data_IF_820425166892
#
_entry.id   IF_820425166892
#
_cell.length_a   1.000
_cell.length_b   1.000
_cell.length_c   1.000
_cell.angle_alpha   90.00
_cell.angle_beta   90.00
_cell.angle_gamma   90.00
#
_symmetry.space_group_name_H-M   'P 1'
#
loop_
_entity.id
_entity.type
_entity.pdbx_description
1 polymer ?
#
# COMPACT_ATOMS: atom_id res chain seq x y z
N UNK A 1 -1.95 10.84 -20.15
CA UNK A 1 -0.73 9.81 -20.49
C UNK A 1 -0.35 9.27 -19.17
N UNK A 2 -1.29 7.75 -18.73
CA UNK A 2 -0.70 6.93 -18.11
C UNK A 2 0.35 5.84 -18.81
N UNK A 3 1.99 6.15 -18.51
CA UNK A 3 3.29 5.33 -19.09
C UNK A 3 2.59 4.04 -18.99
N UNK A 4 2.54 2.74 -19.53
CA UNK A 4 2.69 1.69 -19.05
C UNK A 4 3.90 1.42 -18.53
N UNK A 5 3.75 0.65 -16.95
CA UNK A 5 5.21 0.33 -16.86
C UNK A 5 5.00 -1.27 -17.04
N UNK A 6 6.40 -1.28 -17.68
CA UNK A 6 6.45 -2.66 -18.33
C UNK A 6 6.63 -3.24 -17.12
N UNK A 7 5.72 -4.42 -17.19
CA UNK A 7 5.27 -5.66 -16.49
C UNK A 7 6.69 -6.44 -16.17
N UNK A 8 7.50 -6.35 -15.20
CA UNK A 8 8.48 -7.35 -14.93
C UNK A 8 8.09 -8.82 -14.56
N UNK A 9 9.38 -9.37 -14.91
CA UNK A 9 8.83 -11.05 -14.69
C UNK A 9 8.08 -10.88 -13.18
N UNK A 10 6.88 -11.60 -13.27
CA UNK A 10 5.88 -11.83 -12.46
C UNK A 10 7.26 -12.52 -10.66
N UNK A 11 7.26 -11.80 -9.78
CA UNK A 11 8.26 -12.31 -8.60
C UNK A 11 6.89 -12.89 -7.75
N UNK A 12 7.46 -14.25 -6.94
CA UNK A 12 7.08 -14.49 -5.84
C UNK A 12 6.83 -14.13 -4.84
N UNK A 13 5.69 -13.72 -3.79
CA UNK A 13 5.28 -13.16 -2.72
C UNK A 13 5.25 -14.02 -1.43
N UNK A 14 5.89 -14.11 -0.43
CA UNK A 14 5.45 -14.62 1.13
C UNK A 14 4.86 -13.62 1.49
N UNK A 15 3.39 -14.05 2.03
CA UNK A 15 2.26 -12.84 3.11
C UNK A 15 2.98 -13.56 4.48
N UNK A 16 3.92 -12.72 5.36
CA UNK A 16 4.08 -12.63 6.56
C UNK A 16 3.47 -12.17 7.82
N UNK A 17 2.70 -11.27 7.10
CA UNK A 17 1.42 -10.61 8.40
C UNK A 17 0.69 -10.06 7.63
N UNK A 18 -0.82 -9.63 8.35
CA UNK A 18 -1.73 -9.12 8.51
C UNK A 18 -2.12 -8.40 9.72
N UNK A 19 -2.45 -7.24 9.22
CA UNK A 19 -3.46 -6.12 10.06
C UNK A 19 -4.61 -5.68 9.78
N UNK A 20 -5.42 -5.15 10.22
CA UNK A 20 -6.96 -4.82 10.07
C UNK A 20 -6.87 -3.61 11.03
N UNK A 21 -7.33 -2.42 10.65
CA UNK A 21 -7.36 -1.19 10.84
C UNK A 21 -8.25 -0.57 10.61
N UNK A 22 -8.42 0.84 11.44
CA UNK A 22 -9.03 2.10 10.38
C UNK A 22 -7.91 2.90 9.43
N UNK A 23 -7.74 3.37 8.76
CA UNK A 23 -7.09 4.43 8.05
C UNK A 23 -6.70 5.44 8.47
N UNK A 24 -7.11 6.19 9.50
CA UNK A 24 -6.54 7.52 9.97
C UNK A 24 -5.63 6.58 11.16
N UNK A 25 -5.83 5.13 11.49
CA UNK A 25 -5.34 4.50 12.28
C UNK A 25 -4.00 4.04 12.04
N UNK A 26 -3.70 4.06 10.89
CA UNK A 26 -1.61 3.90 10.66
C UNK A 26 -0.94 4.66 10.44
N UNK A 27 -0.25 4.64 11.31
CA UNK A 27 1.14 5.35 11.17
C UNK A 27 2.40 5.59 10.32
N UNK A 28 3.23 6.39 10.03
CA UNK A 28 3.99 6.35 9.28
C UNK A 28 5.20 5.33 9.20
N UNK A 29 5.52 5.11 10.08
CA UNK A 29 6.30 4.23 10.67
C UNK A 29 6.39 2.20 9.87
N UNK A 30 4.55 2.47 9.59
CA UNK A 30 4.01 1.21 8.94
C UNK A 30 4.30 1.62 7.60
N UNK A 31 4.19 2.76 7.50
CA UNK A 31 4.23 3.19 5.80
C UNK A 31 5.66 3.46 5.29
N UNK A 32 6.69 3.08 6.28
CA UNK A 32 8.05 3.60 5.31
C UNK A 32 8.72 2.47 4.89
N UNK A 33 7.46 0.87 5.18
CA UNK A 33 8.24 -0.51 4.15
C UNK A 33 7.40 -0.48 3.23
N UNK A 34 6.28 0.57 2.84
CA UNK A 34 5.35 0.22 1.59
C UNK A 34 6.25 0.49 0.36
N UNK A 35 5.60 -0.85 -0.71
CA UNK A 35 6.52 -1.30 -2.01
C UNK A 35 6.51 0.27 -3.12
N UNK A 36 5.07 1.16 -3.43
CA UNK A 36 5.33 2.23 -3.59
C UNK A 36 5.82 3.55 -2.69
N UNK A 37 6.89 4.27 -3.11
CA UNK A 37 7.52 5.25 -2.21
C UNK A 37 6.53 6.67 -2.24
N UNK A 38 5.31 6.62 -2.90
CA UNK A 38 4.74 7.47 -3.15
C UNK A 38 4.17 7.53 -1.93
N UNK A 39 3.93 5.85 -1.38
CA UNK A 39 3.02 5.74 -0.16
C UNK A 39 3.91 5.70 1.17
N UNK A 40 5.22 5.77 1.43
CA UNK A 40 5.39 6.00 2.20
C UNK A 40 4.94 7.67 3.65
N UNK A 41 4.33 8.12 3.13
CA UNK A 41 3.14 8.95 3.60
C UNK A 41 1.39 9.17 4.10
N UNK A 42 1.68 8.83 5.48
CA UNK A 42 0.14 8.97 5.28
C UNK A 42 -0.68 10.21 4.17
N UNK A 43 -0.81 11.20 3.86
CA UNK A 43 -0.92 11.95 3.08
C UNK A 43 -0.53 11.45 1.68
N UNK A 44 0.46 10.71 1.29
CA UNK A 44 0.60 10.01 -0.08
C UNK A 44 -0.06 8.88 -0.33
N UNK A 45 -0.54 7.90 0.68
CA UNK A 45 -1.12 6.68 0.57
C UNK A 45 -2.57 7.16 0.52
N UNK A 46 -3.29 8.16 1.48
CA UNK A 46 -4.70 8.56 1.33
C UNK A 46 -4.68 9.36 0.12
N UNK A 47 -4.06 10.19 -1.01
CA UNK A 47 -3.91 10.94 -2.07
C UNK A 47 -4.36 9.52 -3.27
N UNK A 48 -3.51 8.68 -2.75
CA UNK A 48 -3.29 7.53 -3.49
C UNK A 48 -4.30 6.91 -3.85
N UNK A 49 -5.22 6.08 -2.45
CA UNK A 49 -6.38 5.65 -2.11
C UNK A 49 -7.42 6.52 -2.91
N UNK A 50 -7.58 7.79 -2.57
CA UNK A 50 -8.75 8.97 -3.22
C UNK A 50 -9.00 9.13 -4.67
N UNK A 51 -7.62 8.34 -5.38
CA UNK A 51 -7.33 8.43 -7.27
C UNK A 51 -8.23 6.79 -7.64
N UNK A 52 -8.31 6.09 -6.41
CA UNK A 52 -8.57 5.02 -6.81
C UNK A 52 -9.79 4.80 -6.52
N UNK A 53 -10.76 4.85 -5.51
CA UNK A 53 -11.68 4.69 -4.65
C UNK A 53 -12.43 6.34 -4.85
N UNK A 54 -13.49 6.21 -5.18
CA UNK A 54 -13.52 8.15 -5.30
C UNK A 54 -14.22 8.49 -3.98
N UNK A 55 -15.10 7.62 -3.25
CA UNK A 55 -15.85 7.51 -1.91
C UNK A 55 -14.52 7.37 -0.74
N UNK A 56 -13.70 7.16 -1.01
CA UNK A 56 -12.78 6.67 0.15
C UNK A 56 -12.36 7.86 1.10
N UNK A 57 -12.35 7.23 2.33
CA UNK A 57 -12.03 8.32 3.46
C UNK A 57 -11.33 7.70 4.74
N UNK A 58 -11.28 8.76 5.71
CA UNK A 58 -9.87 8.29 6.60
C UNK A 58 -10.59 7.07 8.16
N UNK A 59 -12.18 7.11 7.69
CA UNK A 59 -13.18 6.34 8.34
C UNK A 59 -12.35 4.61 7.91
N UNK A 60 -12.51 4.44 6.79
CA UNK A 60 -12.33 2.99 6.29
C UNK A 60 -11.80 2.04 6.57
N UNK A 61 -12.03 1.03 7.05
CA UNK A 61 -11.68 -0.26 7.48
C UNK A 61 -10.67 -0.56 6.70
N UNK A 62 -9.26 -1.16 6.24
CA UNK A 62 -8.25 -1.53 5.57
C UNK A 62 -7.62 -2.59 6.19
N UNK A 63 -6.93 -3.61 5.27
CA UNK A 63 -6.22 -4.69 5.42
C UNK A 63 -5.04 -4.08 5.03
N UNK A 64 -3.77 -4.26 5.85
CA UNK A 64 -2.30 -4.19 5.59
C UNK A 64 -1.66 -5.49 5.28
N UNK A 65 -0.96 -5.83 4.14
CA UNK A 65 -0.69 -6.94 4.08
C UNK A 65 0.79 -7.28 3.87
N UNK A 66 1.56 -7.42 4.80
CA UNK A 66 3.19 -7.41 5.22
C UNK A 66 3.57 -8.30 4.24
N UNK A 67 4.65 -8.72 3.44
CA UNK A 67 4.97 -9.99 2.46
C UNK A 67 6.70 -9.76 2.11
N UNK A 68 7.41 -10.49 2.04
CA UNK A 68 8.10 -10.71 1.56
C UNK A 68 8.64 -11.19 0.21
N UNK A 69 9.45 -10.94 -0.91
CA UNK A 69 9.57 -11.37 -2.07
C UNK A 69 10.22 -13.10 -2.11
N UNK A 70 9.90 -13.76 -2.34
CA UNK A 70 10.81 -15.03 -2.38
C UNK A 70 12.09 -14.94 -2.86
N UNK A 71 13.24 -15.44 -2.47
CA UNK A 71 14.57 -15.12 -3.05
C UNK A 71 15.26 -13.65 -2.67
N UNK A 72 14.90 -13.18 -2.02
CA UNK A 72 15.35 -11.58 -1.80
C UNK A 72 16.78 -11.78 -0.22
#
# INVERSE_FOLDING_TARGET
MVQPREGGEPQKALVTGLKVKRFRDIREQELSVEHDPQCHTWNGLFSTMKKLYDDFDETEIVTMIFFTLEGA
#
